data_IF_074278442429
#
_entry.id   IF_074278442429
#
_cell.length_a   1.000
_cell.length_b   1.000
_cell.length_c   1.000
_cell.angle_alpha   90.00
_cell.angle_beta   90.00
_cell.angle_gamma   90.00
#
_symmetry.space_group_name_H-M   'P 1'
#
loop_
_entity.id
_entity.type
_entity.pdbx_description
1 polymer ?
#
# COMPACT_ATOMS: atom_id res chain seq x y z
N UNK A 1 -6.19 -1.13 -6.02
CA UNK A 1 -5.50 -0.70 -7.02
C UNK A 1 -5.04 0.70 -7.63
N UNK A 2 -4.45 1.52 -7.69
CA UNK A 2 -4.28 2.62 -7.96
C UNK A 2 -3.05 2.69 -9.36
N UNK A 3 -3.45 3.19 -10.14
CA UNK A 3 -2.06 3.56 -11.16
C UNK A 3 -2.55 5.06 -11.63
N UNK A 4 -0.93 5.25 -11.84
CA UNK A 4 -0.93 7.38 -12.26
C UNK A 4 -1.50 7.39 -13.92
N UNK A 5 -1.47 6.66 -14.86
CA UNK A 5 -1.83 6.18 -15.79
C UNK A 5 -2.89 5.01 -16.57
N UNK A 6 -3.77 5.64 -17.50
CA UNK A 6 -4.23 4.64 -18.23
C UNK A 6 -3.66 3.63 -19.44
N UNK A 7 -2.61 3.46 -19.70
CA UNK A 7 -2.11 3.29 -20.91
C UNK A 7 -1.71 1.35 -20.83
N UNK A 8 -2.05 1.39 -19.49
CA UNK A 8 -1.57 -0.35 -19.01
C UNK A 8 -3.45 -0.62 -18.64
N UNK A 9 -3.61 -2.10 -18.88
CA UNK A 9 -4.29 -2.79 -18.37
C UNK A 9 -4.34 -2.71 -16.53
N UNK A 10 -5.92 -2.54 -16.31
CA UNK A 10 -5.77 -2.80 -14.57
C UNK A 10 -4.87 -4.52 -13.94
N UNK A 11 -4.75 -5.49 -15.48
CA UNK A 11 -4.42 -6.95 -14.68
C UNK A 11 -3.09 -6.47 -15.19
N UNK A 12 -2.66 -6.28 -15.51
CA UNK A 12 -0.85 -6.19 -16.27
C UNK A 12 0.12 -5.00 -15.86
N UNK A 13 -0.86 -3.94 -15.54
CA UNK A 13 0.15 -3.12 -14.94
C UNK A 13 0.63 -2.85 -13.72
N UNK A 14 1.98 -2.26 -13.54
CA UNK A 14 2.45 -2.00 -11.80
C UNK A 14 1.83 -0.97 -11.12
N UNK A 15 0.58 -1.30 -10.33
CA UNK A 15 0.52 -0.44 -9.33
C UNK A 15 0.91 0.94 -8.73
N UNK A 16 0.53 1.94 -8.77
CA UNK A 16 1.66 2.77 -7.61
C UNK A 16 0.99 2.48 -5.99
N UNK A 17 -0.44 1.74 -6.25
CA UNK A 17 -0.88 1.77 -4.50
C UNK A 17 -2.09 0.53 -4.51
N UNK A 18 -1.61 0.05 -3.28
CA UNK A 18 -2.86 -1.41 -3.26
C UNK A 18 -3.64 -0.86 -1.85
N UNK A 19 -4.59 -0.85 -2.12
CA UNK A 19 -5.49 -0.93 -1.04
C UNK A 19 -6.46 -1.96 -0.72
N UNK A 20 -6.23 -2.62 0.63
CA UNK A 20 -6.44 -4.27 0.83
C UNK A 20 -7.63 -3.91 1.81
N UNK A 21 -9.00 -4.48 1.23
CA UNK A 21 -9.96 -4.70 1.77
C UNK A 21 -9.86 -6.05 3.17
N UNK A 22 -9.58 -5.54 4.26
CA UNK A 22 -9.89 -6.49 5.77
C UNK A 22 -11.55 -7.18 5.47
N UNK A 23 -11.28 -8.31 5.20
CA UNK A 23 -12.11 -9.20 4.92
C UNK A 23 -12.44 -10.68 4.85
N UNK A 24 -13.65 -11.38 5.55
CA UNK A 24 -13.07 -12.61 5.59
C UNK A 24 -14.01 -13.33 4.24
N UNK A 25 -13.39 -13.40 2.98
CA UNK A 25 -13.54 -14.21 2.05
C UNK A 25 -14.37 -13.17 0.80
N UNK A 26 -13.70 -12.92 -0.32
CA UNK A 26 -14.04 -12.04 -1.23
C UNK A 26 -15.38 -12.69 -2.22
N UNK A 27 -16.49 -13.80 -2.03
CA UNK A 27 -17.24 -14.32 -2.41
C UNK A 27 -18.50 -13.77 -3.66
N UNK A 28 -18.33 -12.41 -3.11
CA UNK A 28 -18.97 -11.07 -4.25
C UNK A 28 -18.14 -9.63 -5.00
N UNK A 29 -16.79 -10.45 -5.23
CA UNK A 29 -16.07 -9.32 -5.70
C UNK A 29 -16.07 -9.50 -7.00
N UNK A 30 -15.95 -8.23 -7.96
CA UNK A 30 -15.83 -8.55 -8.89
C UNK A 30 -14.22 -7.92 -9.83
N UNK A 31 -13.81 -8.35 -10.36
CA UNK A 31 -12.37 -7.96 -11.06
C UNK A 31 -12.48 -7.15 -11.90
N UNK A 32 -11.61 -6.10 -12.00
CA UNK A 32 -11.83 -5.86 -13.29
C UNK A 32 -10.79 -5.43 -14.16
N UNK A 33 -10.90 -6.03 -15.82
CA UNK A 33 -10.20 -6.05 -16.80
C UNK A 33 -9.36 -4.61 -17.44
N UNK A 34 -10.01 -3.33 -16.76
CA UNK A 34 -9.61 -2.28 -17.47
C UNK A 34 -9.89 -1.02 -16.05
N UNK A 35 -8.78 0.03 -16.47
CA UNK A 35 -9.21 0.77 -15.22
C UNK A 35 -9.78 1.76 -15.31
N UNK A 36 -10.52 2.06 -14.35
CA UNK A 36 -11.50 3.49 -14.29
C UNK A 36 -11.29 4.78 -13.47
N UNK A 37 -11.91 5.54 -14.14
CA UNK A 37 -11.26 7.14 -13.52
C UNK A 37 -11.31 8.13 -15.06
N UNK A 38 -11.19 9.08 -14.66
CA UNK A 38 -11.47 10.16 -15.82
C UNK A 38 -9.92 11.02 -16.10
N UNK A 39 -9.00 10.75 -14.81
CA UNK A 39 -7.69 11.13 -14.84
C UNK A 39 -7.11 10.21 -13.39
N UNK A 40 -5.80 10.23 -13.85
CA UNK A 40 -4.93 9.69 -12.55
C UNK A 40 -5.41 10.11 -10.56
N UNK A 41 -5.44 9.47 -10.02
CA UNK A 41 -4.85 7.93 -10.40
C UNK A 41 -6.14 7.27 -10.62
N UNK A 42 -5.84 6.20 -11.52
CA UNK A 42 -6.90 5.53 -11.80
C UNK A 42 -6.97 3.81 -11.09
N UNK A 43 -8.18 3.84 -11.05
CA UNK A 43 -8.61 2.58 -10.08
C UNK A 43 -8.87 1.31 -10.57
N UNK A 44 -8.91 0.22 -9.93
CA UNK A 44 -8.99 -1.54 -10.57
C UNK A 44 -8.76 -2.49 -9.19
N UNK A 45 -9.82 -3.40 -9.45
CA UNK A 45 -10.05 -3.98 -8.32
C UNK A 45 -9.48 -5.69 -8.79
N UNK A 46 -9.21 -6.39 -7.91
CA UNK A 46 -8.37 -7.45 -7.85
C UNK A 46 -8.88 -8.55 -6.68
N UNK A 47 -9.51 -9.48 -6.81
CA UNK A 47 -10.18 -10.46 -5.47
C UNK A 47 -9.54 -10.89 -4.96
N UNK A 48 -9.35 -11.25 -4.08
CA UNK A 48 -8.13 -12.13 -3.22
C UNK A 48 -8.64 -12.77 -2.03
N UNK A 49 -8.14 -13.75 -1.59
CA UNK A 49 -8.23 -14.16 0.00
C UNK A 49 -7.12 -13.75 0.75
N UNK A 50 -7.69 -13.76 2.16
CA UNK A 50 -6.71 -13.07 3.39
C UNK A 50 -5.48 -13.76 3.47
N UNK A 51 -5.42 -15.33 2.69
CA UNK A 51 -4.55 -16.09 2.68
C UNK A 51 -3.27 -16.33 2.14
N UNK A 52 -3.98 -15.04 0.59
CA UNK A 52 -3.17 -14.89 -0.34
C UNK A 52 -2.88 -13.54 -0.49
N UNK A 53 -2.99 -12.16 -0.01
CA UNK A 53 -2.62 -11.36 -0.56
C UNK A 53 -1.30 -10.85 -0.04
N UNK A 54 0.14 -11.69 0.64
CA UNK A 54 1.14 -11.38 -0.11
C UNK A 54 1.52 -11.60 -1.32
N UNK A 55 1.24 -13.00 -1.46
CA UNK A 55 1.24 -13.15 -2.91
C UNK A 55 0.82 -12.63 -3.83
N UNK A 56 -0.25 -12.10 -3.99
CA UNK A 56 -1.44 -11.33 -4.79
C UNK A 56 -0.73 -10.25 -5.17
N UNK A 57 0.02 -9.54 -3.48
CA UNK A 57 1.16 -8.23 -3.89
C UNK A 57 2.38 -8.47 -4.63
N UNK A 58 3.06 -9.37 -4.11
CA UNK A 58 4.24 -9.81 -5.35
C UNK A 58 4.10 -10.45 -6.36
N UNK A 59 3.02 -10.74 -6.99
CA UNK A 59 2.63 -10.80 -8.57
C UNK A 59 2.27 -9.54 -8.90
N UNK A 60 1.43 -8.46 -8.52
CA UNK A 60 1.14 -7.15 -8.60
C UNK A 60 2.32 -6.45 -9.13
N UNK A 61 3.36 -5.96 -8.02
CA UNK A 61 4.25 -5.53 -8.14
C UNK A 61 5.47 -6.04 -9.26
N UNK A 62 5.56 -7.08 -8.82
CA UNK A 62 6.84 -8.22 -9.67
C UNK A 62 8.12 -7.82 -8.84
N UNK A 63 8.85 -7.49 -10.16
CA UNK A 63 10.27 -7.37 -9.41
C UNK A 63 10.59 -5.63 -8.53
N UNK A 64 9.15 -4.38 -9.10
CA UNK A 64 9.41 -3.60 -8.68
C UNK A 64 9.18 -3.53 -6.71
N UNK A 65 10.10 -2.71 -6.62
CA UNK A 65 10.06 -2.34 -4.89
C UNK A 65 8.88 -1.92 -4.48
N UNK A 66 8.38 -2.90 -3.39
CA UNK A 66 6.99 -2.57 -2.80
C UNK A 66 7.35 -2.07 -1.05
N UNK A 67 6.29 -1.59 -0.65
CA UNK A 67 6.24 -1.42 1.02
C UNK A 67 4.63 -1.85 1.25
N UNK A 68 4.99 -2.76 2.36
CA UNK A 68 3.58 -2.97 2.86
C UNK A 68 2.93 -2.58 4.76
N UNK A 69 2.29 -1.82 4.53
CA UNK A 69 1.82 -1.60 5.52
C UNK A 69 0.66 -1.77 6.00
N UNK A 70 0.62 -2.66 7.64
CA UNK A 70 -0.80 -3.09 8.00
C UNK A 70 -0.74 -2.23 9.45
N UNK A 71 -2.35 -1.27 9.32
CA UNK A 71 -2.94 -1.13 10.17
C UNK A 71 -3.64 -1.17 11.22
N UNK A 72 -3.29 -1.26 12.43
CA UNK A 72 -4.47 -1.61 13.75
C UNK A 72 -4.98 -0.79 14.36
N UNK A 73 -6.12 -1.29 14.64
CA UNK A 73 -6.95 -0.43 15.84
C UNK A 73 -6.12 -0.41 17.33
N UNK A 74 -6.14 0.61 18.18
CA UNK A 74 -5.69 0.71 19.24
C UNK A 74 -6.18 -0.19 19.94
N UNK A 75 -4.89 -0.66 20.77
CA UNK A 75 -5.83 -1.68 21.89
C UNK A 75 -5.39 -3.26 21.51
N UNK A 76 -5.20 -3.64 20.54
CA UNK A 76 -5.23 -4.41 19.95
C UNK A 76 -3.77 -5.08 19.80
N UNK A 77 -2.48 -4.46 19.78
CA UNK A 77 -0.73 -5.13 19.59
C UNK A 77 -0.81 -5.56 18.83
N UNK A 78 -1.14 -5.72 17.26
CA UNK A 78 -0.66 -6.26 16.23
C UNK A 78 -1.64 -7.68 16.00
N UNK A 79 -3.09 -7.90 16.66
CA UNK A 79 -3.67 -9.40 16.66
C UNK A 79 -4.44 -8.97 15.34
N UNK A 80 -5.13 -9.88 15.00
CA UNK A 80 -5.47 -9.87 13.60
C UNK A 80 -6.54 -9.29 13.74
N UNK A 81 -7.63 -9.73 14.95
CA UNK A 81 -8.74 -9.14 15.01
C UNK A 81 -9.05 -7.81 15.08
N UNK A 82 -7.64 -6.88 15.12
CA UNK A 82 -7.60 -5.34 15.01
C UNK A 82 -7.00 -4.80 13.67
N UNK A 83 -6.67 -5.60 13.07
CA UNK A 83 -6.44 -5.72 11.25
C UNK A 83 -7.24 -5.09 10.85
N UNK A 84 -7.15 -3.33 10.39
CA UNK A 84 -7.97 -2.49 10.12
C UNK A 84 -7.74 -1.98 8.63
N UNK A 85 -6.88 -2.13 7.85
CA UNK A 85 -5.97 -1.63 7.00
C UNK A 85 -4.97 -2.09 6.76
N UNK A 86 -4.80 -2.94 5.35
CA UNK A 86 -3.67 -2.95 4.93
C UNK A 86 -3.53 -2.38 3.38
N UNK A 87 -2.13 -1.41 3.28
CA UNK A 87 -1.66 -0.70 2.06
C UNK A 87 -0.46 -0.96 1.41
N UNK A 88 -0.49 -1.13 0.33
CA UNK A 88 1.18 -1.58 -0.68
C UNK A 88 1.52 -1.00 -1.32
N UNK A 89 2.37 0.00 -0.77
CA UNK A 89 3.09 1.25 -2.14
C UNK A 89 4.34 1.13 -2.73
N UNK A 90 3.99 1.34 -3.97
CA UNK A 90 4.94 1.10 -5.11
C UNK A 90 6.13 1.71 -4.48
N UNK A 91 7.49 1.70 -4.12
CA UNK A 91 8.78 2.56 -3.24
C UNK A 91 10.12 2.43 -4.42
N UNK A 92 9.74 3.27 -5.65
CA UNK A 92 10.37 3.45 -6.67
C UNK A 92 11.07 4.69 -6.52
N UNK A 93 10.75 5.84 -5.59
CA UNK A 93 11.17 6.96 -5.18
C UNK A 93 10.27 7.76 -6.15
N UNK A 94 9.99 7.37 -7.29
CA UNK A 94 8.89 8.59 -7.74
C UNK A 94 7.83 9.41 -6.62
N UNK A 95 6.50 10.03 -7.27
CA UNK A 95 6.03 11.09 -6.92
C UNK A 95 4.65 9.97 -7.30
N UNK A 96 3.40 9.42 -6.15
CA UNK A 96 2.40 9.14 -6.65
C UNK A 96 1.43 9.44 -6.03
N UNK A 97 -0.07 9.65 -7.19
CA UNK A 97 -0.68 10.21 -6.78
C UNK A 97 -1.76 9.40 -5.87
N UNK A 98 -2.25 9.56 -4.58
CA UNK A 98 -3.47 9.13 -3.66
C UNK A 98 -4.94 9.29 -4.00
N UNK A 99 -5.01 10.61 -4.70
CA UNK A 99 -6.04 10.83 -4.92
C UNK A 99 -6.19 12.71 -5.49
N UNK A 100 -6.58 13.43 -5.50
CA UNK A 100 -6.79 15.08 -6.01
C UNK A 100 -6.03 15.98 -5.42
N UNK A 101 -5.68 15.35 -3.87
CA UNK A 101 -5.19 16.55 -3.15
C UNK A 101 -3.98 16.00 -2.39
N UNK A 102 -3.78 14.79 -2.71
CA UNK A 102 -3.22 13.91 -1.80
C UNK A 102 -1.89 12.80 -2.64
N UNK A 103 -0.91 12.68 -1.77
CA UNK A 103 0.16 11.99 -2.64
C UNK A 103 1.27 11.46 -1.92
N UNK A 104 2.13 10.57 -2.00
CA UNK A 104 3.36 9.87 -1.74
C UNK A 104 4.10 9.88 -2.41
N UNK A 105 5.65 9.45 -1.47
CA UNK A 105 6.62 8.98 -2.10
C UNK A 105 7.17 7.48 -1.58
N UNK A 106 7.65 6.60 -1.85
CA UNK A 106 8.26 5.69 -0.90
C UNK A 106 9.29 5.22 -1.52
N UNK A 107 10.49 4.80 -0.30
CA UNK A 107 11.79 4.00 -0.91
C UNK A 107 11.84 2.52 -0.22
N UNK A 108 12.48 2.30 -0.77
CA UNK A 108 12.89 0.45 -0.16
C UNK A 108 14.33 0.54 -0.27
N UNK A 109 15.41 0.25 0.29
CA UNK A 109 16.79 -0.10 0.47
C UNK A 109 17.05 -1.24 0.57
N UNK A 110 18.06 -2.21 0.10
CA UNK A 110 18.51 -3.38 0.12
C UNK A 110 18.93 -4.04 1.69
N UNK A 111 19.02 -3.54 2.12
CA UNK A 111 18.92 -3.32 3.57
C UNK A 111 17.39 -4.01 4.56
N UNK A 112 16.52 -3.46 3.79
CA UNK A 112 15.40 -3.33 4.54
C UNK A 112 14.79 -2.41 4.85
N UNK A 113 15.67 -1.21 5.05
CA UNK A 113 14.90 0.10 5.27
C UNK A 113 13.68 0.77 4.16
N UNK A 114 12.77 1.18 4.96
CA UNK A 114 11.88 1.69 4.01
C UNK A 114 11.75 3.28 4.92
N UNK A 115 11.25 4.25 3.72
CA UNK A 115 10.57 5.29 4.28
C UNK A 115 9.22 5.24 3.34
N UNK A 116 8.08 6.25 3.62
CA UNK A 116 7.25 6.03 3.19
C UNK A 116 6.68 7.66 3.73
N UNK A 117 6.45 8.74 2.65
CA UNK A 117 6.38 10.42 3.17
C UNK A 117 4.96 10.59 2.14
N UNK A 118 3.88 10.71 2.66
CA UNK A 118 2.74 11.41 2.54
C UNK A 118 3.01 12.74 2.46
N UNK A 119 2.09 13.54 1.35
CA UNK A 119 1.89 14.65 0.86
C UNK A 119 0.26 15.21 1.27
N UNK A 120 -0.03 16.42 1.70
CA UNK A 120 -1.14 17.03 1.52
C UNK A 120 -1.43 18.27 0.17
N UNK A 121 -0.31 17.53 -0.99
CA UNK A 121 -1.27 17.65 -2.07
C UNK A 121 -0.70 16.57 -3.31
N UNK A 122 -0.79 16.66 -4.78
CA UNK A 122 -0.74 15.46 -5.28
C UNK A 122 0.64 15.86 -6.18
N UNK A 123 1.40 16.50 -6.11
CA UNK A 123 2.77 16.90 -6.08
C UNK A 123 3.81 16.69 -6.34
N UNK A 124 3.67 16.17 -4.58
CA UNK A 124 4.90 15.82 -3.53
C UNK A 124 5.38 16.95 -3.20
N UNK A 125 4.40 18.05 -2.90
CA UNK A 125 5.13 19.28 -2.50
C UNK A 125 5.81 19.74 -1.24
N UNK A 126 4.51 19.59 -0.39
CA UNK A 126 3.76 19.42 1.02
C UNK A 126 3.68 18.70 1.97
N UNK A 127 4.85 18.50 2.84
CA UNK A 127 5.08 16.97 3.29
C UNK A 127 4.19 17.11 4.26
N UNK A 128 3.27 15.77 5.12
CA UNK A 128 2.13 15.83 5.92
C UNK A 128 3.06 14.76 7.15
N UNK A 129 3.16 13.42 6.53
CA UNK A 129 3.46 12.27 7.50
C UNK A 129 4.22 11.42 7.27
N UNK A 130 5.25 11.00 7.66
CA UNK A 130 6.65 10.31 7.70
C UNK A 130 6.62 8.98 8.28
N UNK A 131 5.98 7.54 7.43
CA UNK A 131 7.12 6.44 8.07
C UNK A 131 7.91 6.34 7.46
N UNK A 132 8.96 5.53 8.80
CA UNK A 132 10.22 5.52 8.87
C UNK A 132 10.51 4.01 9.47
N UNK A 133 10.97 2.93 8.45
CA UNK A 133 11.60 1.47 8.36
C UNK A 133 12.99 1.80 9.02
N UNK A 134 13.76 1.38 9.77
CA UNK A 134 15.31 0.97 9.74
C UNK A 134 15.56 -0.16 9.92
N UNK A 135 16.57 -0.90 9.15
CA UNK A 135 17.41 -1.95 8.91
C UNK A 135 17.25 -2.98 10.57
N UNK A 136 17.34 -2.11 11.73
CA UNK A 136 17.49 -2.24 12.71
C UNK A 136 16.45 -2.83 13.57
N UNK A 137 14.95 -2.62 13.18
CA UNK A 137 13.76 -2.77 13.68
C UNK A 137 13.42 -4.76 12.95
N UNK A 138 13.56 -5.19 13.92
CA UNK A 138 12.97 -6.43 14.06
C UNK A 138 12.01 -7.35 14.21
N UNK A 139 10.89 -6.43 14.46
CA UNK A 139 9.51 -6.43 15.12
C UNK A 139 8.93 -5.65 14.69
N UNK A 140 7.29 -6.25 14.11
CA UNK A 140 6.69 -4.73 14.29
C UNK A 140 5.98 -3.89 15.12
N UNK A 141 6.38 -2.54 15.56
CA UNK A 141 6.08 -1.50 16.13
C UNK A 141 4.70 -1.28 17.13
N UNK A 142 3.89 -2.34 17.21
CA UNK A 142 2.37 -2.42 17.62
C UNK A 142 2.60 -1.91 19.29
N UNK A 143 3.19 -0.79 19.09
CA UNK A 143 2.86 -0.73 21.08
C UNK A 143 1.08 -0.41 20.92
N UNK A 144 0.68 -0.48 22.70
CA UNK A 144 -0.83 -0.08 22.78
C UNK A 144 -1.17 1.26 22.69
N UNK A 145 -0.23 2.08 21.90
CA UNK A 145 -0.84 3.42 21.51
C UNK A 145 -0.79 3.91 20.56
N UNK A 146 -1.09 2.84 19.63
CA UNK A 146 -1.76 2.70 17.92
C UNK A 146 -0.84 3.28 16.80
N UNK A 147 0.51 3.32 17.23
CA UNK A 147 2.22 3.51 16.37
C UNK A 147 2.90 2.63 16.43
N UNK A 148 2.30 1.40 15.16
CA UNK A 148 2.45 0.61 14.80
C UNK A 148 3.16 0.41 13.17
N UNK A 149 4.48 0.27 12.88
CA UNK A 149 4.56 0.09 11.66
C UNK A 149 4.77 -1.84 11.46
N UNK A 150 3.98 -2.49 10.41
CA UNK A 150 4.11 -3.84 10.35
C UNK A 150 4.70 -3.71 9.08
N UNK A 151 6.35 -3.93 8.94
CA UNK A 151 6.98 -4.36 7.98
C UNK A 151 7.53 -5.97 7.93
N UNK A 152 6.65 -6.47 7.48
CA UNK A 152 6.81 -7.92 6.89
C UNK A 152 8.05 -7.85 5.94
N UNK A 153 9.56 -7.94 6.10
CA UNK A 153 10.69 -8.11 5.26
C UNK A 153 10.05 -9.24 4.00
#
# INVERSE_FOLDING_TARGET
>A
MNYDTTTTTCSSGVPSLISTAVANVDTTCTTTSACTGSAAPYTGTKCSSVSSYQSDMATAFGSSPYVIVEKYTSGYSCAVAGLSEIIAYLADGNCHMTGSSTSYTATRSADGSAIIQSYNDNLCGTPWTRLTVTAAQTANSCNSDGNGIADTK
#
